data_IF_373754843518
#
_entry.id   IF_373754843518
#
_cell.length_a   1.000
_cell.length_b   1.000
_cell.length_c   1.000
_cell.angle_alpha   90.00
_cell.angle_beta   90.00
_cell.angle_gamma   90.00
#
_symmetry.space_group_name_H-M   'P 1'
#
loop_
_entity.id
_entity.type
_entity.pdbx_description
1 polymer ?
#
# COMPACT_ATOMS: atom_id res chain seq x y z
N UNK A 1 -11.86 38.03 -1.52
CA UNK A 1 -10.74 36.98 -0.99
C UNK A 1 -10.68 36.10 0.01
N UNK A 2 -10.45 34.62 -0.22
CA UNK A 2 -10.48 33.62 0.79
C UNK A 2 -9.21 34.18 1.87
N UNK A 3 -9.59 33.86 3.31
CA UNK A 3 -8.86 34.36 4.23
C UNK A 3 -7.95 32.89 4.26
N UNK A 4 -6.83 33.27 4.59
CA UNK A 4 -5.68 32.22 5.27
C UNK A 4 -6.05 32.21 6.47
N UNK A 5 -6.20 30.55 7.16
CA UNK A 5 -6.53 29.94 8.34
C UNK A 5 -4.78 29.78 8.95
N UNK A 6 -4.51 30.93 9.52
CA UNK A 6 -3.39 30.93 10.57
C UNK A 6 -3.84 29.49 11.66
N UNK A 7 -4.44 28.47 11.92
CA UNK A 7 -4.54 27.51 12.78
C UNK A 7 -4.14 26.12 11.30
N UNK A 8 -4.36 26.16 10.40
CA UNK A 8 -3.97 25.76 9.50
C UNK A 8 -2.64 25.70 9.32
N UNK A 9 -1.91 26.90 9.04
CA UNK A 9 -0.33 26.83 9.14
C UNK A 9 0.16 26.29 10.66
N UNK A 10 -0.01 26.62 12.17
CA UNK A 10 0.61 26.22 12.74
C UNK A 10 0.43 24.61 12.92
N UNK A 11 -0.77 24.09 12.50
CA UNK A 11 -1.13 22.75 12.20
C UNK A 11 0.03 21.75 11.35
N UNK A 12 -0.14 23.11 9.94
CA UNK A 12 0.65 22.51 9.21
C UNK A 12 2.02 22.11 9.22
N UNK A 13 3.00 22.92 10.17
CA UNK A 13 3.85 22.71 10.85
C UNK A 13 4.32 21.81 11.61
N UNK A 14 3.50 21.95 12.34
CA UNK A 14 3.37 20.75 13.21
C UNK A 14 3.06 19.13 12.95
N UNK A 15 2.22 18.96 11.91
CA UNK A 15 1.94 17.75 11.75
C UNK A 15 3.10 17.40 10.16
N UNK A 16 4.17 18.37 10.17
CA UNK A 16 5.39 18.06 9.39
C UNK A 16 6.33 17.49 10.26
N UNK A 17 6.15 17.73 11.77
CA UNK A 17 7.08 17.54 12.86
C UNK A 17 8.18 18.72 12.77
N UNK A 18 8.17 19.99 11.97
CA UNK A 18 9.76 20.62 11.52
C UNK A 18 9.36 21.66 13.58
N UNK A 19 9.87 22.22 14.65
CA UNK A 19 10.37 22.91 15.04
C UNK A 19 10.11 24.26 14.64
N UNK A 20 9.60 25.33 15.15
CA UNK A 20 9.83 26.58 14.77
C UNK A 20 11.12 27.21 14.09
N UNK A 21 12.54 26.44 14.78
CA UNK A 21 13.59 27.09 14.14
C UNK A 21 13.93 26.01 12.77
N UNK A 22 13.71 25.03 12.61
CA UNK A 22 13.78 24.14 11.66
C UNK A 22 12.68 24.55 10.52
N UNK A 23 11.37 24.83 10.61
CA UNK A 23 10.66 25.72 9.64
C UNK A 23 11.15 27.06 9.01
N UNK A 24 11.21 27.71 10.14
CA UNK A 24 12.00 28.99 9.61
C UNK A 24 13.01 29.21 8.53
N UNK A 25 14.00 27.90 9.05
CA UNK A 25 15.21 27.90 8.33
C UNK A 25 15.19 26.87 6.99
N UNK A 26 14.36 26.23 6.76
CA UNK A 26 13.65 25.37 5.82
C UNK A 26 12.65 26.67 4.75
N UNK A 27 12.01 27.34 5.16
CA UNK A 27 11.59 27.97 4.73
C UNK A 27 12.30 29.31 4.40
N UNK A 28 13.49 29.22 4.40
CA UNK A 28 14.26 30.84 4.01
C UNK A 28 13.99 31.94 4.52
N UNK A 29 13.17 32.00 5.94
CA UNK A 29 12.66 33.20 6.58
C UNK A 29 13.71 33.37 7.21
N UNK A 30 14.95 34.50 7.12
CA UNK A 30 16.03 34.78 7.84
C UNK A 30 15.60 36.41 9.29
N UNK A 31 16.43 36.29 10.06
CA UNK A 31 16.94 37.50 11.27
C UNK A 31 16.57 38.66 10.50
N UNK A 32 15.84 39.49 10.95
CA UNK A 32 15.61 40.90 10.92
C UNK A 32 16.02 42.04 12.39
N UNK A 33 16.31 43.31 12.13
CA UNK A 33 16.54 44.08 12.68
C UNK A 33 15.91 44.08 14.26
N UNK A 34 14.60 43.41 14.25
CA UNK A 34 13.56 43.69 14.88
C UNK A 34 12.38 42.48 15.64
N UNK A 35 13.20 41.45 14.62
CA UNK A 35 12.19 40.26 14.90
C UNK A 35 13.42 39.35 15.11
N UNK A 36 13.50 37.56 14.95
CA UNK A 36 13.83 36.42 14.74
C UNK A 36 13.60 36.11 13.65
N UNK A 37 14.02 34.92 13.45
CA UNK A 37 13.32 34.17 12.29
C UNK A 37 12.35 33.32 12.36
N UNK A 38 11.97 32.74 13.74
CA UNK A 38 11.01 32.14 14.57
C UNK A 38 10.17 32.93 14.87
N UNK A 39 10.13 34.17 15.31
CA UNK A 39 9.00 34.94 15.95
C UNK A 39 8.49 35.68 14.54
N UNK A 40 9.04 35.88 13.47
CA UNK A 40 8.22 35.75 12.19
C UNK A 40 7.29 34.63 11.69
N UNK A 41 7.72 33.43 12.14
CA UNK A 41 6.73 32.46 11.36
C UNK A 41 5.65 32.64 12.34
N UNK A 42 6.20 32.27 13.62
CA UNK A 42 5.00 32.66 15.04
C UNK A 42 3.96 33.42 14.78
N UNK A 43 4.71 34.78 14.18
CA UNK A 43 3.39 35.54 13.46
C UNK A 43 2.55 35.20 13.13
N UNK A 44 2.92 34.27 11.54
CA UNK A 44 2.33 33.95 10.64
C UNK A 44 0.91 32.63 10.94
N UNK A 45 1.69 32.10 11.84
CA UNK A 45 1.20 30.86 12.72
C UNK A 45 -0.01 31.61 13.62
N UNK A 46 0.13 32.44 14.41
CA UNK A 46 -0.63 33.33 15.57
C UNK A 46 -1.94 34.24 14.26
N UNK A 47 -1.47 34.43 13.36
CA UNK A 47 -2.40 35.13 12.64
C UNK A 47 -2.15 36.95 12.70
N UNK A 48 -1.12 37.11 13.63
CA UNK A 48 -0.99 38.84 13.52
C UNK A 48 -0.14 38.90 12.33
N UNK A 49 0.45 38.24 11.66
CA UNK A 49 0.60 38.62 10.12
C UNK A 49 0.16 37.68 8.87
N UNK A 50 0.24 38.14 7.92
CA UNK A 50 -0.25 37.55 6.69
C UNK A 50 0.59 36.85 5.92
N UNK A 51 1.09 35.90 5.79
CA UNK A 51 1.87 35.81 4.38
C UNK A 51 1.79 35.55 3.18
N UNK A 52 2.61 35.94 2.26
CA UNK A 52 2.52 35.99 0.89
C UNK A 52 2.23 35.14 -0.03
N UNK A 53 1.98 35.12 -1.09
CA UNK A 53 1.11 34.30 -1.83
C UNK A 53 2.79 33.53 -2.14
N UNK A 54 3.94 33.80 -2.54
CA UNK A 54 5.15 32.88 -2.79
C UNK A 54 5.47 32.38 -1.07
N UNK A 55 5.44 32.88 0.20
CA UNK A 55 5.34 31.95 0.95
C UNK A 55 4.40 31.06 1.44
N UNK A 56 3.49 31.43 0.72
CA UNK A 56 2.36 30.54 1.24
C UNK A 56 2.76 29.08 -0.36
N UNK A 57 3.31 29.33 -1.06
CA UNK A 57 4.26 28.41 -2.09
C UNK A 57 5.80 27.72 -1.46
N UNK A 58 5.65 28.50 -0.64
CA UNK A 58 7.14 27.49 0.20
C UNK A 58 6.56 26.81 1.42
N UNK A 59 5.09 26.75 1.77
CA UNK A 59 4.46 26.38 2.85
C UNK A 59 4.22 25.38 2.42
N UNK A 60 3.38 25.40 1.33
CA UNK A 60 3.37 24.01 0.53
C UNK A 60 4.31 22.80 0.38
N UNK A 61 5.39 23.06 -0.26
CA UNK A 61 6.55 22.40 -0.48
C UNK A 61 7.05 21.77 0.43
N UNK A 62 6.99 23.18 1.29
CA UNK A 62 8.21 22.44 3.07
C UNK A 62 7.03 21.79 3.96
N UNK A 63 5.68 21.90 4.12
CA UNK A 63 5.23 21.25 4.78
C UNK A 63 4.31 20.05 4.38
N UNK A 64 4.62 20.25 3.18
CA UNK A 64 3.86 19.61 1.61
C UNK A 64 2.57 18.84 1.83
N UNK A 65 1.95 20.42 2.03
CA UNK A 65 0.51 19.91 1.79
C UNK A 65 -0.05 21.09 0.86
N UNK A 66 -1.30 20.83 0.17
CA UNK A 66 -1.59 21.41 -1.24
C UNK A 66 -1.62 22.86 -0.94
N UNK A 67 -1.68 23.63 -1.76
CA UNK A 67 -1.94 25.24 -1.80
C UNK A 67 -2.81 25.18 -1.04
N UNK A 68 -4.12 24.96 -1.59
CA UNK A 68 -5.59 24.87 -0.81
C UNK A 68 -5.79 24.54 0.15
N UNK A 69 -4.84 23.72 1.03
CA UNK A 69 -4.95 23.21 2.36
C UNK A 69 -5.05 24.74 3.16
N UNK A 70 -4.38 25.80 3.08
CA UNK A 70 -4.00 26.78 3.83
C UNK A 70 -4.75 27.50 3.81
N UNK A 71 -6.22 27.43 3.11
CA UNK A 71 -7.48 27.72 2.55
C UNK A 71 -8.54 27.17 3.52
N UNK A 72 -8.36 26.12 4.26
CA UNK A 72 -9.09 25.13 4.78
C UNK A 72 -9.41 26.06 6.25
N UNK A 73 -11.09 26.14 6.58
CA UNK A 73 -11.34 26.46 7.70
C UNK A 73 -11.41 25.54 8.94
N UNK A 74 -10.37 24.35 9.01
CA UNK A 74 -10.39 23.63 10.13
C UNK A 74 -9.28 22.67 9.56
N UNK A 75 -8.37 22.13 10.61
CA UNK A 75 -7.81 21.16 9.83
C UNK A 75 -8.52 19.46 9.46
N UNK A 76 -7.75 18.88 7.67
CA UNK A 76 -8.58 17.93 7.36
C UNK A 76 -8.41 16.63 8.75
N UNK A 77 -9.51 16.08 8.29
CA UNK A 77 -9.40 14.76 9.65
C UNK A 77 -9.06 13.39 8.65
N UNK A 78 -8.05 13.15 9.75
CA UNK A 78 -7.22 11.86 9.64
C UNK A 78 -7.93 10.55 9.19
N UNK A 79 -7.75 9.78 7.89
CA UNK A 79 -8.67 8.41 7.70
C UNK A 79 -7.60 7.41 8.24
N UNK A 80 -8.96 6.59 8.88
CA UNK A 80 -8.00 5.44 9.56
C UNK A 80 -7.91 4.21 8.74
N UNK A 81 -6.97 3.23 8.72
CA UNK A 81 -6.48 2.82 7.55
C UNK A 81 -5.98 1.53 7.99
N UNK A 82 -7.18 0.44 8.03
CA UNK A 82 -7.41 -1.04 8.25
C UNK A 82 -6.82 -2.19 9.41
N UNK A 83 -7.22 -2.67 10.05
CA UNK A 83 -6.72 -3.19 10.96
C UNK A 83 -5.99 -5.24 10.13
N UNK A 84 -5.15 -4.89 10.21
CA UNK A 84 -4.48 -6.06 10.33
C UNK A 84 -3.00 -6.80 11.31
N UNK A 85 -3.77 -7.12 11.95
CA UNK A 85 -2.42 -7.66 13.69
C UNK A 85 -0.87 -6.97 13.74
N UNK A 86 -1.52 -6.28 14.10
CA UNK A 86 -0.43 -5.22 15.48
C UNK A 86 -1.09 -4.22 15.89
N UNK A 87 -2.03 -4.91 17.62
CA UNK A 87 -1.79 -3.93 18.33
C UNK A 87 -0.30 -3.39 18.89
N UNK A 88 -0.37 -2.30 18.38
CA UNK A 88 1.11 -1.21 18.93
C UNK A 88 0.57 -0.11 19.23
N UNK A 89 1.15 0.80 20.51
CA UNK A 89 0.25 1.87 20.83
C UNK A 89 -0.03 2.94 20.30
N UNK A 90 -1.09 3.97 20.71
CA UNK A 90 -1.37 4.77 20.53
C UNK A 90 -0.44 5.90 19.93
N UNK A 91 0.79 5.91 20.11
CA UNK A 91 1.68 6.89 19.29
C UNK A 91 2.21 6.80 18.02
N UNK A 92 1.19 7.40 17.46
CA UNK A 92 1.45 7.42 15.37
C UNK A 92 2.29 8.46 14.72
N UNK A 93 3.59 7.88 15.11
CA UNK A 93 4.23 9.37 13.63
C UNK A 93 3.45 9.87 12.62
N UNK A 94 3.30 11.32 12.61
CA UNK A 94 2.18 12.35 11.96
C UNK A 94 2.52 12.19 10.58
N UNK A 95 4.41 11.81 10.21
CA UNK A 95 5.10 12.06 8.55
C UNK A 95 4.64 11.01 7.70
N UNK A 96 4.41 10.00 8.49
CA UNK A 96 4.34 8.53 7.47
C UNK A 96 2.72 8.52 7.14
N UNK A 97 1.70 9.41 8.09
CA UNK A 97 0.33 9.20 7.39
C UNK A 97 0.52 10.35 6.09
N UNK A 98 0.76 11.66 6.44
CA UNK A 98 0.84 12.12 5.36
C UNK A 98 1.45 11.38 4.08
N UNK A 99 2.39 11.07 4.10
CA UNK A 99 3.00 10.16 2.91
C UNK A 99 2.02 9.02 2.27
N UNK A 100 1.14 8.01 3.51
CA UNK A 100 0.13 7.39 2.92
C UNK A 100 -0.65 8.42 2.12
N UNK A 101 -1.37 9.34 2.37
CA UNK A 101 -2.52 9.89 2.27
C UNK A 101 -2.38 11.20 0.72
N UNK A 102 -0.66 11.06 0.69
CA UNK A 102 -0.24 11.71 -1.06
C UNK A 102 -0.49 10.39 -1.37
N UNK A 103 0.46 9.27 -1.14
CA UNK A 103 0.03 7.73 -1.95
C UNK A 103 -1.29 7.59 -2.49
N UNK A 104 -2.51 7.60 -1.76
CA UNK A 104 -3.57 7.59 -1.59
C UNK A 104 -4.55 8.68 -3.18
N UNK A 105 -4.19 9.82 -2.78
CA UNK A 105 -4.36 10.87 -3.72
C UNK A 105 -3.45 10.67 -4.86
N UNK A 106 -2.28 10.17 -5.15
CA UNK A 106 -1.36 9.89 -6.37
C UNK A 106 -2.30 9.02 -7.23
N UNK A 107 -2.74 7.69 -6.57
CA UNK A 107 -3.50 6.49 -7.05
C UNK A 107 -4.77 6.83 -7.32
N UNK A 108 -5.71 7.73 -6.62
CA UNK A 108 -7.21 8.20 -6.63
C UNK A 108 -6.50 8.79 -8.18
N UNK A 109 -5.49 9.80 -8.33
CA UNK A 109 -5.83 10.60 -9.68
C UNK A 109 -5.32 9.81 -10.34
N UNK A 110 -4.24 8.59 -10.92
CA UNK A 110 -4.20 7.84 -11.49
C UNK A 110 -5.20 6.84 -12.49
N UNK A 111 -6.16 6.46 -11.39
CA UNK A 111 -7.33 5.42 -11.46
C UNK A 111 -8.44 6.68 -12.12
N UNK A 112 -8.34 8.05 -11.79
CA UNK A 112 -9.37 8.83 -12.39
C UNK A 112 -8.94 9.01 -13.93
N UNK A 113 -7.56 9.12 -14.24
CA UNK A 113 -7.13 9.41 -15.62
C UNK A 113 -7.38 7.87 -16.35
N UNK A 114 -7.43 6.93 -16.37
CA UNK A 114 -7.34 5.60 -16.59
C UNK A 114 -8.89 5.54 -16.79
N UNK A 115 -9.61 5.66 -15.88
CA UNK A 115 -10.86 5.03 -15.87
C UNK A 115 -11.78 6.32 -17.07
N UNK A 116 -11.85 7.20 -16.94
CA UNK A 116 -11.87 8.49 -17.97
C UNK A 116 -11.38 8.16 -19.28
N UNK A 117 -10.09 7.39 -19.24
CA UNK A 117 -10.26 7.37 -20.36
C UNK A 117 -10.81 6.01 -21.60
N UNK A 118 -10.69 4.98 -20.32
CA UNK A 118 -11.57 3.92 -20.60
C UNK A 118 -13.21 4.34 -21.29
N UNK A 119 -13.39 5.13 -20.92
CA UNK A 119 -15.20 5.50 -21.10
C UNK A 119 -14.75 6.58 -22.40
N UNK A 120 -13.47 7.42 -22.36
CA UNK A 120 -13.90 8.43 -23.74
C UNK A 120 -13.69 7.05 -24.87
N UNK A 121 -12.97 5.97 -24.77
CA UNK A 121 -12.55 5.20 -25.73
C UNK A 121 -13.68 4.11 -25.96
N UNK A 122 -15.28 3.80 -25.18
CA UNK A 122 -16.05 2.93 -24.90
C UNK A 122 -15.66 1.47 -24.90
N UNK A 123 -14.29 1.67 -23.82
CA UNK A 123 -13.65 0.15 -23.26
C UNK A 123 -14.45 0.42 -22.11
N UNK A 124 -15.30 0.78 -21.17
CA UNK A 124 -15.72 0.78 -20.14
C UNK A 124 -16.46 -0.73 -19.72
N UNK A 125 -15.95 -1.37 -20.00
CA UNK A 125 -16.45 -3.02 -19.49
C UNK A 125 -16.73 -2.76 -17.80
N UNK A 126 -17.77 -2.71 -17.64
CA UNK A 126 -18.41 -3.18 -15.66
C UNK A 126 -17.75 -4.75 -15.48
N UNK A 127 -17.00 -4.38 -14.62
CA UNK A 127 -16.51 -5.32 -13.89
C UNK A 127 -17.71 -6.20 -12.82
N UNK A 128 -18.43 -7.29 -13.18
CA UNK A 128 -19.58 -7.71 -12.81
C UNK A 128 -19.63 -8.37 -11.05
N UNK A 129 -17.90 -8.34 -10.68
CA UNK A 129 -17.42 -8.72 -9.45
C UNK A 129 -17.47 -7.92 -8.64
N UNK A 130 -17.33 -6.45 -8.83
CA UNK A 130 -17.29 -5.42 -8.00
C UNK A 130 -18.04 -5.09 -7.32
N UNK A 131 -17.76 -5.24 -5.71
CA UNK A 131 -19.57 -4.63 -5.32
C UNK A 131 -20.62 -6.18 -5.02
N UNK A 132 -20.42 -7.23 -5.89
CA UNK A 132 -21.20 -8.21 -5.72
C UNK A 132 -21.01 -8.94 -4.27
N UNK A 133 -20.72 -8.75 -3.62
CA UNK A 133 -20.73 -9.45 -2.39
C UNK A 133 -20.88 -8.66 -1.18
N UNK A 134 -21.50 -9.49 -0.20
CA UNK A 134 -21.89 -8.64 1.15
C UNK A 134 -21.11 -9.28 2.56
N UNK A 135 -21.05 -9.12 3.36
CA UNK A 135 -20.89 -9.95 4.59
C UNK A 135 -21.59 -11.03 5.17
N UNK A 136 -23.07 -10.61 5.01
CA UNK A 136 -24.09 -11.14 5.69
C UNK A 136 -23.84 -13.07 4.45
N UNK A 137 -23.45 -13.16 2.92
CA UNK A 137 -22.98 -13.87 2.60
C UNK A 137 -22.21 -15.12 3.06
N UNK A 138 -21.74 -14.74 4.76
CA UNK A 138 -20.49 -15.40 4.95
C UNK A 138 -19.14 -15.61 3.95
N UNK A 139 -18.08 -16.30 5.12
CA UNK A 139 -16.41 -16.36 4.77
C UNK A 139 -16.50 -17.31 3.39
N UNK A 140 -17.61 -18.65 3.70
CA UNK A 140 -17.21 -19.68 2.69
C UNK A 140 -17.38 -19.13 1.29
N UNK A 141 -18.73 -18.49 1.03
CA UNK A 141 -19.38 -18.22 -0.29
C UNK A 141 -18.07 -17.31 -0.49
N UNK A 142 -18.11 -16.17 0.16
CA UNK A 142 -16.86 -15.06 -0.68
C UNK A 142 -15.62 -15.48 -1.50
N UNK A 143 -15.35 -16.12 -0.41
CA UNK A 143 -13.99 -17.05 -0.62
C UNK A 143 -14.67 -18.27 -1.81
N UNK A 144 -15.18 -18.60 -2.05
CA UNK A 144 -16.35 -19.68 -3.18
C UNK A 144 -16.08 -18.52 -4.53
N UNK A 145 -16.33 -17.42 -4.29
CA UNK A 145 -16.73 -16.19 -5.14
C UNK A 145 -15.18 -15.62 -5.61
N UNK A 146 -14.37 -15.83 -4.68
CA UNK A 146 -13.33 -15.39 -5.15
C UNK A 146 -12.59 -16.38 -6.15
N UNK A 147 -12.22 -17.55 -5.65
CA UNK A 147 -11.81 -18.25 -6.69
C UNK A 147 -12.30 -18.88 -7.76
N UNK A 148 -13.27 -18.47 -7.86
CA UNK A 148 -14.64 -18.67 -9.27
C UNK A 148 -13.82 -17.22 -10.36
N UNK A 149 -13.82 -16.37 -9.97
CA UNK A 149 -13.45 -15.22 -10.06
C UNK A 149 -12.24 -15.15 -11.00
N UNK A 150 -11.20 -15.41 -10.02
CA UNK A 150 -9.55 -15.14 -10.01
C UNK A 150 -9.31 -16.58 -10.88
N UNK A 151 -10.26 -18.08 -10.78
CA UNK A 151 -9.60 -19.20 -12.02
C UNK A 151 -8.47 -19.57 -11.52
N UNK A 152 -7.69 -19.42 -10.50
CA UNK A 152 -6.11 -19.71 -9.66
C UNK A 152 -6.61 -21.20 -9.27
N UNK A 153 -5.49 -21.79 -10.03
CA UNK A 153 -5.17 -23.14 -9.83
C UNK A 153 -4.15 -23.16 -8.08
N UNK A 154 -4.52 -23.30 -6.87
CA UNK A 154 -4.07 -23.11 -6.05
C UNK A 154 -2.72 -24.46 -5.76
N UNK A 155 -2.78 -25.79 -6.74
CA UNK A 155 -1.78 -26.46 -6.65
C UNK A 155 -0.66 -25.82 -7.67
N UNK A 156 -0.83 -25.34 -8.52
CA UNK A 156 0.08 -24.06 -9.32
C UNK A 156 0.68 -23.06 -8.14
N UNK A 157 -0.14 -22.67 -7.57
CA UNK A 157 0.52 -21.80 -6.44
C UNK A 157 1.49 -21.94 -5.57
N UNK A 158 0.94 -23.76 -5.30
CA UNK A 158 1.53 -24.03 -4.34
C UNK A 158 3.27 -24.44 -4.62
N UNK A 159 2.94 -25.01 -5.78
CA UNK A 159 4.00 -26.06 -6.60
C UNK A 159 5.10 -24.73 -6.94
N UNK A 160 5.14 -23.54 -7.14
CA UNK A 160 6.09 -22.44 -6.92
C UNK A 160 7.19 -22.67 -6.06
N UNK A 161 8.36 -22.27 -6.93
CA UNK A 161 9.63 -22.38 -6.03
C UNK A 161 9.83 -21.24 -4.96
N UNK A 162 9.19 -20.31 -4.79
CA UNK A 162 9.38 -19.35 -3.87
C UNK A 162 8.50 -18.26 -3.62
N UNK A 163 8.13 -17.63 -2.83
CA UNK A 163 6.56 -16.60 -2.20
C UNK A 163 6.55 -15.64 -3.20
N UNK A 164 8.00 -14.91 -4.05
CA UNK A 164 7.80 -14.19 -5.29
C UNK A 164 7.20 -14.40 -6.35
N UNK A 165 7.33 -15.86 -6.65
CA UNK A 165 6.74 -16.88 -8.06
C UNK A 165 5.11 -17.01 -7.94
N UNK A 166 5.34 -17.41 -6.09
CA UNK A 166 3.40 -17.88 -5.88
C UNK A 166 2.79 -15.99 -5.96
N UNK A 167 3.20 -15.16 -5.75
CA UNK A 167 2.63 -13.85 -5.88
C UNK A 167 2.63 -13.47 -6.86
N UNK A 168 3.09 -13.40 -8.26
CA UNK A 168 3.41 -13.16 -9.41
C UNK A 168 1.92 -13.92 -10.05
N UNK A 169 2.17 -15.61 -9.99
CA UNK A 169 1.17 -16.40 -10.57
C UNK A 169 -0.30 -15.29 -10.28
N UNK A 170 -0.24 -15.33 -8.58
CA UNK A 170 -2.02 -15.05 -8.19
C UNK A 170 -1.92 -12.96 -8.65
N UNK A 171 -1.22 -12.18 -8.99
CA UNK A 171 -1.24 -10.79 -9.36
C UNK A 171 -1.33 -10.85 -10.91
N UNK A 172 -1.10 -11.99 -11.12
CA UNK A 172 -1.43 -11.82 -12.95
C UNK A 172 -2.85 -12.68 -12.71
N UNK A 173 -3.30 -13.63 -11.99
CA UNK A 173 -4.75 -13.87 -12.15
C UNK A 173 -6.01 -12.82 -11.92
N UNK A 174 -5.32 -11.90 -10.55
CA UNK A 174 -6.24 -10.62 -10.34
C UNK A 174 -5.66 -9.66 -11.95
N UNK A 175 -4.81 -9.47 -12.42
CA UNK A 175 -4.43 -8.54 -12.75
C UNK A 175 -5.28 -8.80 -14.70
N UNK A 176 -5.67 -10.53 -15.09
CA UNK A 176 -6.42 -11.02 -16.18
C UNK A 176 -7.68 -10.63 -15.94
N UNK A 177 -8.44 -10.15 -14.91
CA UNK A 177 -9.95 -9.92 -14.52
C UNK A 177 -9.82 -8.22 -13.90
N UNK A 178 -8.90 -7.76 -14.56
CA UNK A 178 -9.10 -6.27 -14.49
C UNK A 178 -9.10 -5.45 -13.67
N UNK A 179 -8.02 -5.68 -12.52
CA UNK A 179 -8.04 -4.95 -11.31
C UNK A 179 -6.10 -4.93 -11.52
N UNK A 180 -6.07 -3.27 -11.22
CA UNK A 180 -4.88 -2.99 -11.73
C UNK A 180 -3.74 -3.07 -9.98
N UNK A 181 -2.66 -4.14 -10.18
CA UNK A 181 -1.94 -4.42 -8.95
C UNK A 181 -0.58 -3.60 -8.91
N UNK A 182 -0.63 -2.86 -7.79
CA UNK A 182 0.73 -2.10 -8.41
C UNK A 182 1.81 -2.28 -6.50
N UNK A 183 2.61 -2.23 -7.08
CA UNK A 183 4.20 -2.64 -5.58
C UNK A 183 4.84 -1.11 -5.80
N UNK A 184 4.07 -0.34 -4.44
CA UNK A 184 4.52 1.09 -3.79
C UNK A 184 4.29 1.41 -2.55
N UNK A 185 5.70 1.22 -2.16
CA UNK A 185 5.99 1.66 -0.80
C UNK A 185 6.74 3.18 -0.24
N UNK A 186 6.80 3.94 -1.34
CA UNK A 186 6.99 5.03 -1.03
C UNK A 186 6.17 6.03 -2.16
N UNK A 187 6.99 7.46 -2.11
CA UNK A 187 6.44 8.32 -3.31
C UNK A 187 7.50 8.54 -4.22
N UNK A 188 8.53 7.92 -4.95
CA UNK A 188 9.31 7.61 -5.83
C UNK A 188 10.82 7.73 -5.28
N UNK A 189 10.71 8.07 -4.05
CA UNK A 189 12.14 8.01 -3.52
C UNK A 189 12.40 7.03 -2.08
N UNK A 190 13.56 7.19 -2.28
CA UNK A 190 13.93 6.06 -0.48
C UNK A 190 13.89 6.66 0.53
N UNK A 191 13.58 8.54 0.15
CA UNK A 191 13.70 9.66 1.62
C UNK A 191 12.17 9.53 2.07
N UNK A 192 11.37 8.75 0.98
CA UNK A 192 10.13 8.90 1.66
C UNK A 192 9.35 7.71 1.53
N UNK A 193 9.94 6.48 2.32
CA UNK A 193 9.82 4.91 2.44
C UNK A 193 8.82 5.09 3.53
N UNK A 194 7.69 4.08 2.75
CA UNK A 194 6.36 4.12 4.13
C UNK A 194 6.37 2.86 4.98
N UNK A 195 6.30 3.28 6.10
CA UNK A 195 6.50 1.72 7.12
C UNK A 195 5.36 0.92 6.78
N UNK A 196 6.05 -0.53 6.83
CA UNK A 196 5.07 -1.41 6.61
C UNK A 196 3.64 -1.47 7.63
N UNK A 197 3.74 -0.65 8.43
CA UNK A 197 3.18 -0.34 9.96
C UNK A 197 2.13 0.59 9.64
N UNK A 198 2.64 1.84 8.94
CA UNK A 198 1.83 2.65 8.33
C UNK A 198 0.63 2.23 7.41
N UNK A 199 1.13 1.30 6.18
CA UNK A 199 -0.14 0.58 5.78
C UNK A 199 0.46 -0.44 5.12
N UNK A 200 0.08 -1.76 4.72
CA UNK A 200 0.21 -2.98 4.21
C UNK A 200 -0.74 -3.03 2.58
N UNK A 201 -1.66 -2.74 2.04
CA UNK A 201 -2.02 -2.27 1.37
C UNK A 201 -3.40 -1.67 1.29
N UNK A 202 -3.69 -1.03 0.13
CA UNK A 202 -5.36 -0.63 0.01
C UNK A 202 -5.84 -0.81 -1.43
N UNK A 203 -7.38 -1.02 -0.89
CA UNK A 203 -7.79 -0.98 -2.43
C UNK A 203 -8.54 0.09 -2.95
N UNK A 204 -8.39 0.67 -4.15
CA UNK A 204 -9.68 1.60 -4.43
C UNK A 204 -10.66 0.41 -5.45
N UNK A 205 -12.13 0.33 -4.75
CA UNK A 205 -12.80 -0.23 -5.41
C UNK A 205 -13.41 0.81 -6.38
N UNK A 206 -13.53 0.02 -8.33
CA UNK A 206 -14.17 0.71 -8.88
C UNK A 206 -14.86 -0.41 -9.88
N UNK A 207 -16.01 0.21 -10.17
CA UNK A 207 -16.50 -1.05 -11.66
C UNK A 207 -15.72 -1.25 -12.95
N UNK A 208 -14.86 0.07 -13.09
CA UNK A 208 -14.08 0.14 -14.33
C UNK A 208 -12.62 -0.28 -14.29
N UNK A 209 -12.12 1.17 -13.81
CA UNK A 209 -10.29 0.27 -12.92
C UNK A 209 -10.28 0.13 -11.87
N UNK A 210 -10.77 -1.12 -11.29
CA UNK A 210 -10.41 -1.47 -9.63
C UNK A 210 -8.92 -1.22 -9.64
N UNK A 211 -8.08 -0.84 -7.96
CA UNK A 211 -6.78 -0.85 -7.94
C UNK A 211 -6.76 -1.62 -6.59
N UNK A 212 -5.59 -2.08 -6.69
CA UNK A 212 -4.87 -2.53 -5.50
C UNK A 212 -3.45 -2.43 -5.21
N UNK A 213 -3.15 -1.54 -4.12
CA UNK A 213 -1.63 -1.52 -4.08
C UNK A 213 -1.69 -2.11 -2.69
N UNK A 214 -0.11 -2.32 -2.92
CA UNK A 214 0.43 -3.22 -1.79
C UNK A 214 2.00 -2.59 -1.41
N UNK A 215 2.44 -2.84 -0.26
CA UNK A 215 3.63 -2.21 0.51
C UNK A 215 4.63 -3.25 0.10
N UNK A 216 5.47 -3.07 -0.82
CA UNK A 216 6.90 -3.33 -1.25
C UNK A 216 8.23 -3.82 -0.40
N UNK A 217 7.61 -2.72 0.68
CA UNK A 217 8.49 -2.92 1.56
C UNK A 217 7.97 -4.31 2.82
N UNK A 218 7.01 -4.52 2.73
CA UNK A 218 6.32 -6.26 3.45
C UNK A 218 7.34 -6.76 3.23
N UNK A 219 6.78 -8.35 3.60
CA UNK A 219 7.79 -9.56 3.65
C UNK A 219 6.93 -10.33 2.32
N UNK A 220 7.87 -10.92 1.06
CA UNK A 220 7.16 -11.28 -0.03
C UNK A 220 6.05 -12.00 0.49
N UNK A 221 6.30 -13.20 1.72
CA UNK A 221 5.27 -14.31 1.95
C UNK A 221 3.92 -13.24 2.68
N UNK A 222 4.08 -12.75 2.53
CA UNK A 222 2.83 -11.91 3.41
C UNK A 222 2.43 -10.82 2.23
N UNK A 223 2.41 -10.87 0.54
CA UNK A 223 2.28 -10.17 -0.34
C UNK A 223 1.09 -10.49 -0.41
N UNK A 224 0.82 -12.19 -0.93
CA UNK A 224 -0.39 -12.75 -1.42
C UNK A 224 -1.32 -12.68 -0.44
N UNK A 225 -2.03 -13.13 0.68
CA UNK A 225 -2.47 -12.52 1.76
C UNK A 225 -2.96 -10.86 1.54
N UNK A 226 -2.11 -9.86 1.79
CA UNK A 226 -2.69 -8.56 1.48
C UNK A 226 -3.57 -8.32 -0.08
N UNK A 227 -3.04 -8.62 -0.89
CA UNK A 227 -3.46 -8.75 -1.91
C UNK A 227 -4.72 -9.80 -2.26
N UNK A 228 -5.14 -10.76 -1.38
CA UNK A 228 -6.89 -11.47 -1.32
C UNK A 228 -7.50 -10.42 -0.56
N UNK A 229 -6.71 -9.97 0.29
CA UNK A 229 -7.66 -9.44 1.43
C UNK A 229 -8.04 -8.52 0.92
N UNK A 230 -7.27 -7.07 0.03
CA UNK A 230 -7.70 -6.23 -0.97
C UNK A 230 -8.54 -6.52 -2.00
N UNK A 231 -8.92 -7.69 -2.74
CA UNK A 231 -9.32 -7.84 -3.35
C UNK A 231 -11.02 -8.31 -3.22
N UNK A 232 -10.86 -8.96 -1.59
CA UNK A 232 -12.30 -9.09 -1.11
C UNK A 232 -12.69 -7.97 -0.56
N UNK A 233 -12.01 -7.14 -0.53
CA UNK A 233 -13.07 -5.45 -0.27
C UNK A 233 -13.17 -4.91 -1.73
N UNK A 234 -12.48 -5.59 -2.84
CA UNK A 234 -13.52 -5.10 -4.11
C UNK A 234 -14.99 -5.48 -4.38
N UNK A 235 -14.61 -6.80 -3.91
CA UNK A 235 -16.17 -7.97 -3.90
C UNK A 235 -16.67 -7.04 -3.28
N UNK A 236 -16.67 -7.22 -1.92
CA UNK A 236 -17.89 -5.94 -1.04
C UNK A 236 -18.01 -4.57 -1.47
N UNK A 237 -17.49 -4.02 -2.54
CA UNK A 237 -17.47 -2.85 -3.18
C UNK A 237 -17.26 -1.40 -1.91
N UNK A 238 -16.11 -1.73 -1.16
CA UNK A 238 -15.70 -0.90 -0.33
C UNK A 238 -15.05 -0.11 -0.82
N UNK A 239 -15.43 1.07 -0.83
CA UNK A 239 -14.26 2.22 -1.23
C UNK A 239 -14.18 3.27 -0.07
N UNK A 240 -13.59 3.13 1.53
CA UNK A 240 -12.53 3.34 2.33
C UNK A 240 -13.77 4.58 3.27
N UNK A 241 -14.81 4.40 3.14
CA UNK A 241 -16.08 5.49 3.93
C UNK A 241 -17.06 4.39 4.57
N UNK A 242 -16.77 3.86 5.39
CA UNK A 242 -17.60 2.80 6.44
C UNK A 242 -17.25 3.16 8.32
N UNK A 243 -18.27 3.38 8.91
CA UNK A 243 -18.42 3.88 10.28
C UNK A 243 -17.04 2.67 11.32
N UNK A 244 -16.24 3.63 11.84
CA UNK A 244 -15.30 2.71 12.98
C UNK A 244 -15.60 1.53 13.28
N UNK A 245 -16.82 0.89 13.57
CA UNK A 245 -16.83 -0.41 14.18
C UNK A 245 -17.45 -1.34 12.93
N UNK A 246 -18.18 -0.80 11.91
CA UNK A 246 -18.09 -1.53 10.59
C UNK A 246 -17.48 -1.78 9.77
N UNK A 247 -16.25 -1.01 10.08
CA UNK A 247 -14.95 -0.71 9.54
C UNK A 247 -14.45 -2.62 10.15
N UNK A 248 -14.11 -1.89 11.33
CA UNK A 248 -13.35 -3.66 11.84
C UNK A 248 -14.10 -4.87 11.41
N UNK A 249 -15.30 -4.85 11.80
CA UNK A 249 -15.95 -6.01 11.48
C UNK A 249 -15.76 -6.57 9.71
N UNK A 250 -15.54 -5.22 8.79
CA UNK A 250 -15.49 -5.42 7.35
C UNK A 250 -13.76 -6.39 7.45
N UNK A 251 -13.02 -5.67 8.27
CA UNK A 251 -11.65 -5.77 8.50
C UNK A 251 -11.04 -7.05 8.43
N UNK A 252 -11.80 -7.70 10.09
CA UNK A 252 -11.88 -8.86 10.02
C UNK A 252 -12.66 -10.46 9.03
N UNK A 253 -13.82 -9.81 8.18
CA UNK A 253 -14.05 -10.89 7.20
C UNK A 253 -13.20 -10.45 6.28
N UNK A 254 -12.86 -9.81 5.75
CA UNK A 254 -11.74 -9.67 4.70
C UNK A 254 -10.39 -10.81 4.67
N UNK A 255 -9.97 -10.23 6.63
CA UNK A 255 -9.20 -11.70 6.81
C UNK A 255 -9.08 -12.82 7.18
N UNK A 256 -10.35 -12.90 7.01
CA UNK A 256 -10.83 -14.65 7.33
C UNK A 256 -11.13 -15.26 5.79
N UNK A 257 -11.56 -14.12 5.04
CA UNK A 257 -11.65 -15.19 3.36
C UNK A 257 -10.02 -15.11 3.17
N UNK A 258 -9.56 -13.74 3.04
CA UNK A 258 -7.58 -14.34 2.61
C UNK A 258 -6.81 -15.51 3.24
N UNK A 259 -7.77 -15.88 4.48
CA UNK A 259 -6.97 -16.88 5.19
C UNK A 259 -7.09 -18.16 5.10
N UNK A 260 -8.74 -18.15 4.18
CA UNK A 260 -9.91 -19.36 3.78
C UNK A 260 -9.12 -19.57 2.57
N UNK A 261 -8.92 -19.15 1.66
CA UNK A 261 -8.57 -18.96 0.68
C UNK A 261 -7.62 -19.33 -0.26
N UNK A 262 -6.38 -18.98 1.13
CA UNK A 262 -4.84 -19.15 0.69
C UNK A 262 -4.66 -20.90 1.37
N UNK A 263 -5.56 -21.16 2.82
CA UNK A 263 -5.56 -22.24 3.24
C UNK A 263 -6.57 -22.79 3.73
N UNK A 264 -7.70 -23.12 3.20
CA UNK A 264 -8.56 -23.88 3.55
C UNK A 264 -8.89 -24.50 4.43
N UNK A 265 -9.78 -24.53 6.30
CA UNK A 265 -9.65 -25.67 7.35
C UNK A 265 -9.91 -26.59 6.70
N UNK A 266 -9.94 -27.36 5.67
CA UNK A 266 -10.08 -28.50 5.29
C UNK A 266 -8.65 -29.07 5.29
N UNK A 267 -7.78 -28.24 4.71
CA UNK A 267 -6.41 -28.83 4.10
C UNK A 267 -5.90 -28.53 5.98
N UNK A 268 -5.96 -27.39 6.57
CA UNK A 268 -5.59 -26.60 7.43
C UNK A 268 -5.52 -27.90 9.07
N UNK A 269 -6.65 -28.45 8.68
CA UNK A 269 -6.88 -30.13 10.07
C UNK A 269 -6.15 -30.91 9.63
N UNK A 270 -5.56 -31.22 8.79
CA UNK A 270 -4.40 -32.26 8.43
C UNK A 270 -3.25 -32.01 8.86
N UNK A 271 -2.55 -30.69 8.93
CA UNK A 271 -1.27 -30.51 9.64
C UNK A 271 -1.37 -30.57 11.39
N UNK A 272 -0.32 -31.37 11.97
CA UNK A 272 -0.36 -31.50 12.97
C UNK A 272 1.06 -31.16 14.09
N UNK A 273 0.91 -30.58 14.84
CA UNK A 273 2.45 -30.34 15.72
C UNK A 273 2.92 -31.31 16.01
N UNK A 274 4.48 -32.01 16.11
CA UNK A 274 4.73 -32.37 16.58
C UNK A 274 6.19 -32.26 17.63
N UNK A 275 6.20 -31.49 17.42
CA UNK A 275 7.50 -30.94 17.56
C UNK A 275 7.89 -30.95 19.28
N UNK A 276 8.99 -31.42 19.59
CA UNK A 276 9.02 -31.23 21.29
C UNK A 276 10.14 -30.07 22.08
N UNK A 277 10.34 -29.97 20.96
CA UNK A 277 10.70 -28.07 21.64
C UNK A 277 10.59 -26.55 20.95
N UNK A 278 11.03 -25.64 21.29
CA UNK A 278 10.23 -24.21 20.61
C UNK A 278 10.73 -23.92 19.36
N UNK A 279 12.80 -24.25 19.31
CA UNK A 279 13.01 -24.70 17.56
C UNK A 279 12.47 -25.31 16.45
N UNK A 280 12.39 -26.47 16.96
CA UNK A 280 11.72 -27.49 15.98
C UNK A 280 10.24 -27.20 15.61
N UNK A 281 9.28 -26.56 16.63
CA UNK A 281 7.89 -25.65 16.68
C UNK A 281 8.31 -25.09 15.56
N UNK A 282 8.98 -23.63 15.90
CA UNK A 282 9.21 -23.07 14.68
C UNK A 282 10.10 -23.10 13.63
N UNK A 283 10.89 -24.59 12.91
CA UNK A 283 10.98 -25.23 11.74
C UNK A 283 9.73 -25.63 11.18
N UNK A 284 9.13 -26.47 11.98
CA UNK A 284 7.91 -27.08 11.78
C UNK A 284 6.85 -26.39 10.43
N UNK A 285 6.50 -25.23 11.33
CA UNK A 285 5.61 -24.17 10.76
C UNK A 285 6.38 -23.60 9.77
N UNK A 286 7.64 -23.08 9.65
CA UNK A 286 8.13 -22.68 8.49
C UNK A 286 8.44 -23.37 7.35
N UNK A 287 8.67 -24.80 7.76
CA UNK A 287 8.55 -26.43 6.19
C UNK A 287 6.92 -25.63 5.51
N UNK A 288 6.11 -26.08 6.86
CA UNK A 288 4.55 -25.94 6.53
C UNK A 288 4.15 -24.68 5.51
N UNK A 289 4.53 -23.42 6.41
CA UNK A 289 4.16 -22.21 5.40
C UNK A 289 4.70 -22.01 4.17
N UNK A 290 6.00 -22.86 4.01
CA UNK A 290 6.92 -22.31 2.80
C UNK A 290 5.98 -23.53 1.66
N UNK A 291 5.66 -24.42 2.23
CA UNK A 291 4.96 -25.54 1.33
C UNK A 291 3.59 -24.78 0.67
N UNK A 292 2.95 -24.65 1.59
CA UNK A 292 1.71 -23.53 1.32
C UNK A 292 1.78 -22.18 0.75
N UNK A 293 3.26 -21.30 0.76
CA UNK A 293 3.63 -20.01 0.44
C UNK A 293 2.82 -19.18 0.96
N UNK A 294 2.34 -19.32 2.41
CA UNK A 294 2.68 -18.37 3.01
C UNK A 294 3.25 -17.93 4.43
N UNK A 295 2.71 -16.28 5.31
CA UNK A 295 4.17 -16.50 6.18
C UNK A 295 3.89 -17.53 7.32
N UNK A 296 5.12 -17.46 8.02
CA UNK A 296 5.13 -18.40 9.09
C UNK A 296 4.52 -17.80 10.13
N UNK A 297 4.27 -16.52 10.74
CA UNK A 297 3.56 -15.99 11.28
C UNK A 297 1.60 -16.08 10.82
N UNK A 298 1.30 -16.59 9.94
CA UNK A 298 0.16 -16.67 9.17
C UNK A 298 -0.14 -18.02 10.02
N UNK A 299 0.05 -19.16 9.85
CA UNK A 299 0.18 -20.25 10.59
C UNK A 299 -0.09 -20.35 11.95
N UNK A 300 1.22 -19.69 12.67
CA UNK A 300 1.50 -19.19 14.02
C UNK A 300 0.17 -19.00 14.84
N UNK A 301 -0.37 -17.77 14.02
CA UNK A 301 -1.60 -17.34 14.32
C UNK A 301 -3.19 -18.51 14.40
N UNK A 302 -3.08 -18.88 13.39
CA UNK A 302 -3.95 -20.51 13.00
C UNK A 302 -4.01 -21.34 13.92
N UNK A 303 -2.82 -21.73 14.40
CA UNK A 303 -2.75 -22.95 15.36
C UNK A 303 -3.01 -22.53 16.74
N UNK A 304 -2.93 -20.99 17.08
CA UNK A 304 -3.46 -20.35 18.37
C UNK A 304 -4.41 -20.48 18.34
N UNK A 305 -5.52 -20.03 17.22
CA UNK A 305 -7.30 -19.85 16.84
C UNK A 305 -7.58 -20.98 16.73
N UNK A 306 -6.77 -22.59 16.46
CA UNK A 306 -7.53 -23.90 16.89
C UNK A 306 -7.39 -24.45 17.71
N UNK A 307 -6.12 -23.75 19.02
CA UNK A 307 -5.97 -24.07 20.46
C UNK A 307 -4.42 -24.88 20.36
N UNK A 308 -3.96 -25.42 19.28
CA UNK A 308 -2.46 -26.38 19.60
C UNK A 308 -1.93 -25.63 20.21
N UNK A 309 -1.50 -24.38 20.28
CA UNK A 309 -0.98 -23.43 20.95
C UNK A 309 -1.13 -22.53 22.06
N UNK A 310 -0.27 -22.22 22.83
CA UNK A 310 -1.11 -21.18 23.91
C UNK A 310 -0.39 -19.91 23.57
N UNK A 311 -0.93 -18.48 24.12
CA UNK A 311 -0.71 -17.06 23.59
C UNK A 311 0.37 -16.59 23.47
N UNK A 312 0.94 -17.26 24.85
CA UNK A 312 2.99 -16.67 24.91
C UNK A 312 3.69 -17.87 24.04
N UNK A 313 3.42 -18.81 23.28
CA UNK A 313 4.08 -19.80 22.49
C UNK A 313 3.67 -18.96 21.29
N UNK A 314 2.82 -18.33 20.91
CA UNK A 314 2.32 -17.65 19.97
C UNK A 314 2.85 -16.24 19.54
N UNK A 315 3.21 -15.30 21.01
CA UNK A 315 3.89 -14.20 20.76
C UNK A 315 5.10 -14.44 20.66
N UNK A 316 5.82 -15.32 21.35
CA UNK A 316 7.57 -15.92 20.95
C UNK A 316 7.79 -16.26 19.65
N UNK A 317 6.69 -17.03 19.29
CA UNK A 317 7.09 -17.51 17.32
C UNK A 317 6.75 -16.15 16.46
N UNK A 318 5.48 -15.40 17.00
CA UNK A 318 5.68 -13.72 16.21
C UNK A 318 7.12 -13.46 15.97
N UNK A 319 7.67 -13.01 17.30
CA UNK A 319 8.67 -12.00 17.67
C UNK A 319 9.97 -12.28 16.88
N UNK A 320 10.71 -14.15 17.13
CA UNK A 320 11.34 -14.76 16.33
C UNK A 320 11.09 -15.13 15.04
N UNK A 321 9.95 -14.80 14.40
CA UNK A 321 9.65 -14.76 13.04
C UNK A 321 10.00 -13.24 12.39
N UNK A 322 9.45 -11.99 13.39
CA UNK A 322 10.04 -10.72 12.69
C UNK A 322 11.41 -10.21 13.25
N UNK A 323 12.18 -11.23 14.23
CA UNK A 323 13.58 -10.75 14.30
C UNK A 323 14.35 -10.97 13.38
N UNK A 324 13.97 -13.13 12.44
CA UNK A 324 14.62 -13.39 11.79
C UNK A 324 14.50 -12.70 10.32
N UNK A 325 13.25 -12.22 9.95
CA UNK A 325 13.01 -11.49 8.72
C UNK A 325 13.56 -9.91 8.56
N UNK A 326 14.06 -9.59 9.51
CA UNK A 326 14.90 -8.30 9.89
C UNK A 326 16.02 -8.42 9.52
N UNK A 327 17.03 -9.20 9.73
CA UNK A 327 17.92 -10.19 9.78
C UNK A 327 18.37 -10.46 8.52
N UNK A 328 17.41 -11.10 8.04
CA UNK A 328 17.51 -11.98 6.38
C UNK A 328 17.38 -10.16 5.09
N UNK A 329 16.21 -9.60 5.79
CA UNK A 329 16.04 -8.20 5.03
C UNK A 329 17.60 -7.41 5.06
N UNK A 330 18.08 -7.52 6.22
CA UNK A 330 19.42 -6.28 6.10
C UNK A 330 20.56 -7.42 5.54
N UNK A 331 20.65 -8.48 5.88
CA UNK A 331 21.74 -9.24 4.88
C UNK A 331 21.60 -9.33 3.88
N UNK A 332 20.54 -9.05 2.77
CA UNK A 332 20.01 -8.79 1.67
C UNK A 332 20.46 -7.34 1.11
N UNK A 333 20.49 -6.74 2.08
CA UNK A 333 20.71 -5.07 1.56
C UNK A 333 22.11 -5.01 1.51
N UNK A 334 22.97 -5.59 2.59
CA UNK A 334 24.08 -5.76 2.75
C UNK A 334 25.30 -6.15 1.65
N UNK A 335 24.23 -7.59 0.90
CA UNK A 335 25.14 -8.14 -0.04
C UNK A 335 24.78 -7.43 -1.50
N UNK A 336 23.42 -7.13 -1.61
CA UNK A 336 23.09 -6.47 -2.70
C UNK A 336 24.16 -4.92 -2.54
N UNK A 337 24.85 -4.31 -1.65
CA UNK A 337 25.51 -3.02 -1.83
C UNK A 337 26.91 -3.61 -2.04
N UNK A 338 27.40 -4.69 -1.89
CA UNK A 338 28.65 -5.46 -2.30
C UNK A 338 28.66 -5.83 -3.72
N UNK A 339 27.07 -6.24 -4.18
CA UNK A 339 27.38 -6.30 -5.69
C UNK A 339 27.25 -5.41 -6.39
N UNK A 340 28.29 -5.35 -7.51
CA UNK A 340 29.02 -4.62 -8.50
C UNK A 340 27.75 -4.53 -9.43
N UNK A 341 26.55 -3.74 -9.77
CA UNK A 341 25.17 -3.82 -10.68
C UNK A 341 23.64 -4.45 -10.21
N UNK A 342 23.16 -3.63 -10.15
CA UNK A 342 21.63 -4.18 -9.62
C UNK A 342 20.97 -4.23 -10.92
N UNK A 343 19.94 -4.50 -10.91
CA UNK A 343 18.46 -5.17 -12.13
C UNK A 343 18.19 -3.43 -12.39
N UNK A 344 18.15 -3.27 -13.80
CA UNK A 344 17.63 -2.25 -14.59
C UNK A 344 16.70 -1.42 -14.02
N UNK A 345 16.46 0.05 -13.64
CA UNK A 345 15.73 0.58 -13.19
C UNK A 345 14.12 0.58 -14.09
N UNK A 346 14.36 0.23 -15.06
CA UNK A 346 12.93 0.29 -15.59
C UNK A 346 12.07 -1.13 -15.51
N UNK A 347 13.39 -2.42 -15.29
CA UNK A 347 12.98 -3.50 -15.12
C UNK A 347 12.09 -3.62 -13.61
N UNK A 348 12.95 -2.46 -12.46
CA UNK A 348 12.19 -2.46 -11.49
C UNK A 348 10.95 -2.35 -11.33
N UNK A 349 10.87 -1.21 -12.35
CA UNK A 349 9.82 0.10 -12.20
C UNK A 349 8.43 -0.44 -13.05
N UNK A 350 8.93 -1.89 -14.27
CA UNK A 350 7.75 -2.44 -14.54
C UNK A 350 7.25 -3.63 -13.55
N UNK A 351 7.87 -4.31 -12.86
CA UNK A 351 7.80 -4.91 -12.13
C UNK A 351 6.62 -4.53 -10.96
N UNK A 352 6.91 -3.47 -10.51
CA UNK A 352 6.08 -2.54 -9.57
C UNK A 352 4.91 -2.11 -10.58
N UNK A 353 4.17 -1.69 -11.16
CA UNK A 353 3.79 -1.16 -12.11
C UNK A 353 2.59 -2.47 -12.89
N UNK A 354 3.44 -3.23 -13.09
CA UNK A 354 2.42 -4.59 -13.66
C UNK A 354 2.14 -4.82 -14.79
N UNK A 355 0.55 -5.30 -14.98
CA UNK A 355 -0.04 -4.57 -16.04
C UNK A 355 -0.52 -2.88 -16.76
N UNK A 356 -0.54 -1.76 -15.78
CA UNK A 356 -0.98 -0.95 -16.09
C UNK A 356 0.13 -0.32 -17.11
N UNK A 357 1.67 -0.98 -17.24
CA UNK A 357 2.71 -0.72 -18.42
C UNK A 357 1.78 -1.13 -19.72
N UNK A 358 1.47 -2.54 -19.96
CA UNK A 358 0.70 -2.77 -20.97
C UNK A 358 -0.59 -2.19 -21.30
N UNK A 359 -1.42 -1.54 -20.38
CA UNK A 359 -2.73 -0.87 -20.69
C UNK A 359 -1.97 0.72 -21.28
N UNK A 360 -1.24 1.12 -20.10
CA UNK A 360 -0.91 2.66 -20.77
C UNK A 360 -0.23 2.71 -22.11
N UNK A 361 0.44 1.24 -22.59
CA UNK A 361 1.44 1.09 -23.85
C UNK A 361 0.24 1.51 -24.59
N UNK A 362 -0.61 0.89 -24.71
CA UNK A 362 -1.72 0.59 -25.84
C UNK A 362 -2.78 1.50 -26.02
N UNK A 363 -2.98 2.17 -24.98
CA UNK A 363 -3.82 3.65 -24.94
C UNK A 363 -3.12 5.01 -25.45
N UNK A 364 -1.29 4.75 -25.00
CA UNK A 364 -0.55 6.11 -25.65
C UNK A 364 -0.56 5.71 -27.27
N UNK A 365 0.10 4.40 -27.50
CA UNK A 365 -0.05 3.96 -29.25
C UNK A 365 -1.12 4.60 -30.03
N UNK A 366 -2.44 3.82 -29.13
CA UNK A 366 -3.94 4.43 -30.20
C UNK A 366 -4.13 6.05 -30.52
N UNK A 367 -3.45 6.89 -29.27
CA UNK A 367 -3.14 8.36 -28.95
C UNK A 367 -4.32 8.64 -27.93
N UNK A 368 -5.22 8.01 -27.74
CA UNK A 368 -5.90 7.90 -26.21
C UNK A 368 -5.46 8.66 -25.26
N UNK A 369 -3.93 8.48 -25.16
CA UNK A 369 -3.47 8.98 -23.76
C UNK A 369 -1.91 9.25 -24.72
N UNK A 370 -1.97 11.13 -23.76
CA UNK A 370 -0.77 11.58 -24.56
C UNK A 370 0.34 11.49 -23.73
N UNK A 371 1.60 11.29 -23.99
CA UNK A 371 2.65 11.22 -23.61
C UNK A 371 2.80 11.52 -21.99
N UNK A 372 2.13 12.86 -21.90
CA UNK A 372 2.55 12.88 -20.81
C UNK A 372 1.69 12.47 -19.46
N UNK A 373 0.37 12.27 -19.64
CA UNK A 373 -0.67 11.43 -19.07
C UNK A 373 0.19 10.04 -18.57
N UNK A 374 0.56 9.66 -19.65
CA UNK A 374 1.72 8.02 -19.75
C UNK A 374 2.75 8.31 -18.55
N UNK A 375 3.80 9.54 -18.78
CA UNK A 375 4.60 9.43 -18.01
C UNK A 375 3.90 9.78 -16.38
N UNK A 376 2.92 10.59 -16.15
CA UNK A 376 2.44 10.42 -15.07
C UNK A 376 1.87 9.06 -14.35
N UNK A 377 1.31 8.36 -15.03
CA UNK A 377 0.64 7.12 -14.84
C UNK A 377 2.19 5.90 -14.33
N UNK A 378 2.94 5.89 -15.48
CA UNK A 378 3.55 5.69 -14.85
C UNK A 378 4.87 5.78 -13.86
N UNK A 379 5.17 6.89 -13.79
CA UNK A 379 5.44 7.83 -12.57
C UNK A 379 7.54 7.70 -13.29
N UNK A 380 7.00 8.09 -14.81
CA UNK A 380 8.35 8.52 -15.15
C UNK A 380 8.38 9.83 -15.99
N UNK A 381 9.14 10.37 -16.44
CA UNK A 381 9.56 11.37 -17.26
C UNK A 381 9.21 11.09 -18.91
N UNK A 382 7.96 11.92 -19.18
CA UNK A 382 7.61 11.81 -20.35
C UNK A 382 8.50 11.50 -21.34
N UNK A 383 9.38 11.89 -21.51
CA UNK A 383 10.42 11.82 -23.17
C UNK A 383 11.15 10.11 -22.08
N UNK A 384 10.75 9.54 -21.23
CA UNK A 384 11.67 8.47 -20.91
C UNK A 384 10.36 7.02 -20.86
N UNK A 385 9.02 7.49 -21.37
CA UNK A 385 8.07 6.99 -21.17
C UNK A 385 8.23 5.28 -22.09
N UNK A 386 9.01 5.94 -23.62
CA UNK A 386 9.13 4.32 -24.22
C UNK A 386 9.98 3.56 -24.05
N UNK A 387 10.92 3.88 -22.73
CA UNK A 387 12.12 2.86 -22.52
C UNK A 387 11.41 1.83 -21.41
N UNK A 388 9.91 2.11 -20.72
CA UNK A 388 8.77 0.94 -20.26
C UNK A 388 8.37 0.45 -21.33
N UNK A 389 8.19 0.71 -22.39
CA UNK A 389 7.42 -0.14 -22.98
C UNK A 389 8.44 -1.12 -24.27
N UNK A 390 9.45 -0.52 -24.51
CA UNK A 390 10.48 -1.43 -25.24
C UNK A 390 11.02 -2.71 -25.34
N UNK A 391 10.84 -2.84 -23.83
CA UNK A 391 11.23 -4.43 -22.93
C UNK A 391 9.86 -5.19 -23.08
N UNK A 392 9.17 -4.97 -23.12
CA UNK A 392 7.68 -5.59 -23.18
C UNK A 392 7.40 -6.18 -23.88
N UNK A 393 7.68 -6.38 -25.52
CA UNK A 393 8.32 -6.96 -26.92
C UNK A 393 9.06 -8.44 -26.98
N UNK A 394 9.65 -8.49 -25.75
CA UNK A 394 10.61 -9.69 -24.93
C UNK A 394 10.06 -10.93 -24.34
N UNK A 395 8.27 -10.93 -23.75
CA UNK A 395 7.66 -11.37 -23.11
C UNK A 395 6.63 -12.15 -23.60
N UNK A 396 7.02 -12.24 -25.09
CA UNK A 396 5.83 -13.21 -25.92
C UNK A 396 5.59 -14.57 -25.42
#
# INVERSE_FOLDING_TARGET
MPKINHIILSWARETAELSLEEAANKLGIRDGKKMRAQEKLLAYEDGTAEPSRSMLLKFSKIYRRPLLTFYLNNPPSIGDRGEDFRSLPDDFESEENVYVDVLIRDIKASQSVIRETLIDEDENIRLDFVGKNTTEQGIQRVTNDLQVVLNLDMGEFRAQSNHGNAFKLLRHAAEKIGVIVLLKGNLGSHHTNISVKAFRGFALSDDIAPFVVINDRDAESAWAFTLLHELTHILLGQTGVSGAFAKKQIEKFCNEVASEFLLPKDVFKNFQVSASNFEGLEEQISQYAFSQKISSTHISYRLFRRGDIDKKTWEQLRDSYHKKWVSQRDKKKAKNREQKGGPDYYVVRRHKLGALVGLVQRLNYSGALSTTKAGFLLDVRPLKVHRLFEASNNLT
#
